data_IF_089632002571
#
_entry.id   IF_089632002571
#
_cell.length_a   1.000
_cell.length_b   1.000
_cell.length_c   1.000
_cell.angle_alpha   90.00
_cell.angle_beta   90.00
_cell.angle_gamma   90.00
#
_symmetry.space_group_name_H-M   'P 1'
#
loop_
_entity.id
_entity.type
_entity.pdbx_description
1 polymer ?
#
# COMPACT_ATOMS: atom_id res chain seq x y z
N UNK A 1 1.05 2.89 14.61
CA UNK A 1 0.54 2.52 15.32
C UNK A 1 -1.26 3.04 14.93
N UNK A 2 -1.44 4.22 14.14
CA UNK A 2 -2.50 4.58 13.41
C UNK A 2 -3.51 3.45 12.21
N UNK A 3 -1.99 3.19 11.72
CA UNK A 3 -2.25 2.11 10.78
C UNK A 3 -3.27 0.62 11.40
N UNK A 4 -2.93 0.41 12.66
CA UNK A 4 -2.86 -1.00 13.37
C UNK A 4 -4.55 -0.49 14.09
N UNK A 5 -4.87 0.28 14.10
CA UNK A 5 -6.19 1.38 14.34
C UNK A 5 -7.10 0.92 13.63
N UNK A 6 -6.62 1.81 12.28
CA UNK A 6 -7.34 1.56 11.06
C UNK A 6 -7.57 0.11 10.46
N UNK A 7 -6.72 -0.68 10.93
CA UNK A 7 -7.23 -2.21 10.65
C UNK A 7 -8.19 -2.86 11.74
N UNK A 8 -8.01 -2.85 13.27
CA UNK A 8 -8.82 -2.98 14.07
C UNK A 8 -10.30 -2.55 13.96
N UNK A 9 -10.52 -1.24 13.09
CA UNK A 9 -11.78 -0.30 13.01
C UNK A 9 -12.71 -0.65 11.82
N UNK A 10 -12.01 -1.66 10.92
CA UNK A 10 -12.47 -1.55 9.57
C UNK A 10 -13.36 -2.67 9.45
N UNK A 11 -13.46 -3.38 10.90
CA UNK A 11 -14.31 -4.91 10.71
C UNK A 11 -13.36 -5.93 9.86
N UNK A 12 -12.52 -5.71 9.71
CA UNK A 12 -11.57 -6.86 8.82
C UNK A 12 -10.89 -7.48 9.65
N UNK A 13 -10.73 -7.19 11.07
CA UNK A 13 -9.68 -7.76 12.52
C UNK A 13 -10.28 -8.35 13.11
N UNK A 14 -10.35 -9.98 12.83
CA UNK A 14 -11.20 -10.46 13.20
C UNK A 14 -10.40 -12.16 13.59
N UNK A 15 -10.59 -12.89 14.18
CA UNK A 15 -10.21 -14.16 14.05
C UNK A 15 -10.20 -15.09 13.11
N UNK A 16 -9.04 -15.53 12.73
CA UNK A 16 -8.72 -15.77 11.29
C UNK A 16 -8.60 -15.18 10.00
N UNK A 17 -8.30 -13.65 10.41
CA UNK A 17 -8.21 -13.00 9.34
C UNK A 17 -7.00 -12.88 8.86
N UNK A 18 -6.97 -12.26 7.47
CA UNK A 18 -5.43 -12.68 6.55
C UNK A 18 -5.04 -11.28 6.26
N UNK A 19 -3.64 -11.09 6.30
CA UNK A 19 -3.56 -10.10 5.61
C UNK A 19 -1.93 -9.69 4.67
N UNK A 20 -1.64 -8.91 4.35
CA UNK A 20 -0.41 -8.47 3.75
C UNK A 20 0.20 -6.83 3.95
N UNK A 21 1.77 -7.09 4.22
CA UNK A 21 2.02 -5.81 4.28
C UNK A 21 3.49 -5.53 3.70
N UNK A 22 4.02 -4.38 3.42
CA UNK A 22 4.81 -3.86 2.68
C UNK A 22 6.16 -4.30 3.73
N UNK A 23 7.60 -4.48 2.83
CA UNK A 23 8.82 -4.49 3.15
C UNK A 23 9.31 -3.74 3.82
N UNK A 24 8.93 -2.52 4.41
CA UNK A 24 9.70 -1.63 4.98
C UNK A 24 9.22 -0.15 5.10
N UNK A 25 9.78 0.73 6.36
CA UNK A 25 8.61 1.94 6.59
C UNK A 25 7.71 1.60 7.60
N UNK A 26 7.01 2.73 7.33
CA UNK A 26 5.59 2.51 8.00
C UNK A 26 4.47 1.24 7.77
N UNK A 27 4.87 0.61 7.09
CA UNK A 27 4.24 -0.61 6.23
C UNK A 27 4.79 -1.65 7.20
N UNK A 28 5.79 -1.94 7.45
CA UNK A 28 6.19 -2.78 7.91
C UNK A 28 6.15 -2.73 9.42
N UNK A 29 6.64 -1.14 9.94
CA UNK A 29 6.44 -0.68 11.12
C UNK A 29 5.01 -1.15 12.08
N UNK A 30 3.82 -1.36 10.95
CA UNK A 30 2.62 -1.92 11.77
C UNK A 30 2.15 -3.44 11.99
N UNK A 31 3.57 -4.30 11.66
CA UNK A 31 3.12 -5.73 12.55
C UNK A 31 3.32 -5.62 13.96
N UNK A 32 4.27 -4.47 14.34
CA UNK A 32 4.65 -4.69 15.88
C UNK A 32 3.37 -4.49 16.48
N UNK A 33 2.34 -2.77 16.12
CA UNK A 33 0.97 -2.78 16.61
C UNK A 33 0.30 -3.57 16.58
N UNK A 34 0.39 -4.08 15.41
CA UNK A 34 -0.64 -5.04 15.11
C UNK A 34 -0.92 -6.47 15.87
N UNK A 35 0.67 -7.07 16.38
CA UNK A 35 0.60 -8.04 17.37
C UNK A 35 0.36 -7.38 18.44
N UNK A 36 0.70 -6.21 19.04
CA UNK A 36 -0.13 -6.11 20.42
C UNK A 36 -1.33 -6.55 20.32
N UNK A 37 -2.29 -5.76 19.64
CA UNK A 37 -4.31 -6.10 19.17
C UNK A 37 -4.51 -7.42 19.21
N UNK A 38 -3.28 -8.19 18.49
CA UNK A 38 -3.67 -9.62 17.97
C UNK A 38 -3.63 -10.43 19.37
N UNK A 39 -2.62 -10.21 20.48
CA UNK A 39 -2.46 -10.37 21.88
C UNK A 39 -3.52 -10.30 22.28
N UNK A 40 -3.79 -8.97 22.66
CA UNK A 40 -4.62 -8.41 23.18
C UNK A 40 -6.29 -9.03 23.37
N UNK A 41 -6.03 -9.14 22.10
CA UNK A 41 -7.57 -9.63 21.61
C UNK A 41 -7.79 -11.51 21.46
N UNK A 42 -6.86 -11.79 21.71
CA UNK A 42 -6.65 -13.43 21.34
C UNK A 42 -7.03 -13.47 19.98
N UNK A 43 -7.01 -13.13 19.30
CA UNK A 43 -6.93 -12.98 17.50
C UNK A 43 -5.42 -13.21 17.16
N UNK A 44 -5.51 -14.87 16.11
CA UNK A 44 -4.69 -15.04 15.54
C UNK A 44 -4.88 -14.93 13.82
N UNK A 45 -4.02 -14.68 12.89
CA UNK A 45 -4.48 -15.03 11.35
C UNK A 45 -4.15 -16.35 10.52
N UNK A 46 -5.28 -16.20 9.68
CA UNK A 46 -4.79 -17.53 9.20
C UNK A 46 -3.87 -17.69 8.15
N UNK A 47 -3.75 -16.47 7.23
CA UNK A 47 -2.80 -16.68 6.79
C UNK A 47 -1.99 -14.76 6.68
N UNK A 48 -1.01 -15.19 5.98
CA UNK A 48 0.29 -13.91 5.79
C UNK A 48 0.56 -14.25 4.21
N UNK A 49 0.83 -13.14 3.64
CA UNK A 49 0.67 -13.34 2.04
C UNK A 49 1.41 -12.37 1.47
N UNK A 50 2.45 -12.19 0.57
CA UNK A 50 3.51 -11.78 -0.15
C UNK A 50 4.78 -11.87 -0.18
N UNK A 51 5.47 -10.55 0.24
CA UNK A 51 6.74 -10.26 0.53
C UNK A 51 7.12 -10.38 1.68
N UNK A 52 7.77 -11.99 1.75
CA UNK A 52 7.72 -12.09 3.60
C UNK A 52 9.09 -11.77 4.50
N UNK A 53 9.35 -11.28 5.06
CA UNK A 53 10.44 -10.43 6.30
C UNK A 53 10.39 -11.30 7.21
N UNK A 54 11.79 -11.01 8.22
CA UNK A 54 11.56 -11.97 9.36
C UNK A 54 10.74 -11.42 10.00
N UNK A 55 10.18 -10.31 10.61
CA UNK A 55 9.64 -9.74 11.23
C UNK A 55 8.14 -10.47 10.91
N UNK A 56 7.80 -10.94 9.67
CA UNK A 56 6.85 -12.04 9.56
C UNK A 56 6.84 -13.39 10.28
N UNK A 57 7.67 -13.57 10.24
CA UNK A 57 8.46 -15.14 10.68
C UNK A 57 8.25 -15.15 12.30
N UNK A 58 8.57 -13.87 12.52
CA UNK A 58 8.53 -13.89 13.91
C UNK A 58 6.73 -14.12 14.62
N UNK A 59 6.31 -13.52 14.00
CA UNK A 59 4.43 -13.49 14.14
C UNK A 59 3.93 -15.32 14.38
N UNK A 60 4.41 -15.35 13.57
CA UNK A 60 4.39 -17.08 12.71
C UNK A 60 5.08 -17.89 13.61
N UNK A 61 6.17 -17.93 14.09
CA UNK A 61 6.98 -18.43 15.24
C UNK A 61 6.08 -18.38 16.51
N UNK A 62 5.55 -16.97 16.68
CA UNK A 62 4.76 -16.88 18.07
C UNK A 62 3.18 -17.19 18.09
N UNK A 63 2.93 -18.23 17.04
CA UNK A 63 1.20 -18.91 16.96
C UNK A 63 0.81 -17.55 16.47
N UNK A 64 0.93 -16.28 16.05
CA UNK A 64 -0.48 -15.81 16.08
C UNK A 64 -0.49 -15.40 14.00
N UNK A 65 0.09 -16.13 13.37
CA UNK A 65 -0.36 -16.60 11.90
C UNK A 65 0.08 -17.77 11.84
N UNK A 66 -1.16 -18.57 10.76
CA UNK A 66 -1.62 -19.82 10.89
C UNK A 66 -0.34 -20.37 9.54
N UNK A 67 -0.61 -19.35 9.35
CA UNK A 67 0.38 -19.92 7.52
C UNK A 67 0.61 -18.63 6.96
N UNK A 68 1.88 -18.81 6.33
CA UNK A 68 3.04 -17.70 5.46
C UNK A 68 2.98 -18.56 4.16
N UNK A 69 2.59 -17.38 3.09
CA UNK A 69 2.20 -17.64 1.20
C UNK A 69 3.12 -16.61 0.74
N UNK A 70 4.55 -17.00 0.51
CA UNK A 70 5.48 -16.77 -0.02
C UNK A 70 5.97 -16.63 -1.58
N UNK A 71 5.90 -15.58 -2.22
CA UNK A 71 5.77 -15.31 -3.12
C UNK A 71 7.27 -14.80 -3.52
N UNK A 72 7.99 -13.75 -2.67
CA UNK A 72 9.49 -13.63 -2.42
C UNK A 72 9.44 -13.28 -1.20
N UNK A 73 11.00 -14.29 -0.79
CA UNK A 73 11.75 -13.81 0.73
C UNK A 73 12.36 -12.76 0.67
N UNK A 74 12.62 -11.20 1.17
CA UNK A 74 12.63 -10.41 1.24
C UNK A 74 13.96 -10.16 2.34
N UNK A 75 14.36 -11.11 3.17
CA UNK A 75 15.87 -11.56 3.71
C UNK A 75 16.11 -12.71 4.41
N UNK A 76 17.50 -12.92 4.57
CA UNK A 76 17.72 -14.30 4.84
C UNK A 76 17.18 -15.48 5.90
N UNK A 77 16.52 -14.34 6.54
CA UNK A 77 15.38 -14.98 8.22
C UNK A 77 14.38 -15.86 7.56
N UNK A 78 13.54 -15.09 6.72
CA UNK A 78 12.26 -15.18 5.56
C UNK A 78 12.49 -16.76 4.96
N UNK A 79 13.82 -16.44 4.45
CA UNK A 79 14.49 -17.42 3.39
C UNK A 79 14.42 -18.95 3.95
N UNK A 80 15.45 -19.09 5.14
CA UNK A 80 15.49 -19.56 6.20
C UNK A 80 14.79 -20.81 6.80
N UNK A 81 13.60 -19.64 7.12
CA UNK A 81 11.70 -19.75 7.59
C UNK A 81 10.91 -20.44 6.74
N UNK A 82 10.97 -20.37 4.92
CA UNK A 82 10.68 -20.78 3.95
C UNK A 82 11.16 -22.62 3.63
N UNK A 83 12.79 -22.78 3.85
CA UNK A 83 13.10 -23.58 4.23
C UNK A 83 12.85 -24.62 5.02
N UNK A 84 12.63 -24.34 6.47
CA UNK A 84 12.58 -25.01 7.61
C UNK A 84 10.90 -25.28 7.91
N UNK A 85 10.39 -24.28 7.74
CA UNK A 85 8.86 -24.50 8.27
C UNK A 85 7.51 -25.11 7.21
N UNK A 86 7.32 -25.87 7.80
CA UNK A 86 6.45 -26.40 6.87
C UNK A 86 4.99 -26.07 6.15
N UNK A 87 4.55 -25.17 7.35
CA UNK A 87 3.55 -23.85 7.01
C UNK A 87 3.90 -22.29 6.11
N UNK A 88 5.64 -22.32 5.93
CA UNK A 88 5.73 -21.28 5.29
C UNK A 88 5.68 -21.97 3.89
N UNK A 89 4.48 -21.48 2.62
CA UNK A 89 4.11 -21.93 1.93
C UNK A 89 5.37 -21.17 0.38
N UNK A 90 5.94 -21.70 -0.50
CA UNK A 90 6.46 -21.26 -1.16
C UNK A 90 5.12 -21.00 -2.53
N UNK A 91 5.16 -19.97 -3.52
CA UNK A 91 4.13 -19.65 -4.64
C UNK A 91 5.02 -18.91 -5.48
N UNK A 92 3.85 -19.49 -6.69
CA UNK A 92 3.99 -18.39 -7.59
C UNK A 92 3.97 -17.48 -7.88
N UNK A 93 4.40 -16.79 -8.72
CA UNK A 93 3.55 -15.13 -9.14
C UNK A 93 2.11 -14.74 -9.57
N UNK A 94 1.62 -16.25 -10.59
CA UNK A 94 0.25 -16.67 -11.16
C UNK A 94 -0.97 -16.76 -9.90
N UNK A 95 -0.02 -17.71 -8.68
CA UNK A 95 -1.12 -18.34 -8.00
C UNK A 95 -1.17 -16.77 -7.27
N UNK A 96 -0.46 -16.16 -6.67
CA UNK A 96 -0.23 -15.17 -6.36
C UNK A 96 -1.47 -14.11 -6.26
N UNK A 97 -0.92 -13.58 -7.74
CA UNK A 97 -1.74 -12.14 -8.02
C UNK A 97 -2.07 -12.30 -10.00
N UNK A 98 -1.86 -13.08 -10.39
CA UNK A 98 -2.80 -12.55 -11.91
C UNK A 98 -4.16 -12.62 -12.29
N UNK A 99 -4.22 -11.69 -12.82
CA UNK A 99 -5.62 -11.32 -13.49
C UNK A 99 -6.36 -12.17 -14.21
N UNK A 100 -5.86 -13.13 -14.62
CA UNK A 100 -6.39 -14.37 -15.11
C UNK A 100 -6.62 -15.43 -14.31
N UNK A 101 -6.64 -15.21 -13.24
CA UNK A 101 -6.66 -16.49 -12.18
C UNK A 101 -7.51 -16.30 -11.24
N UNK A 102 -9.32 -16.39 -11.49
CA UNK A 102 -9.67 -15.84 -10.30
C UNK A 102 -9.52 -17.05 -8.98
N UNK A 103 -8.89 -17.69 -8.95
CA UNK A 103 -8.16 -18.35 -7.40
C UNK A 103 -7.18 -17.75 -7.12
N UNK A 104 -6.82 -16.24 -7.88
CA UNK A 104 -5.46 -16.39 -6.62
C UNK A 104 -5.34 -15.73 -5.62
N UNK A 105 -4.22 -16.00 -4.54
CA UNK A 105 -4.21 -15.72 -3.12
C UNK A 105 -4.12 -14.27 -2.73
N UNK A 106 -4.30 -13.62 -3.28
CA UNK A 106 -4.66 -11.65 -3.67
C UNK A 106 -6.16 -11.60 -3.11
N UNK A 107 -6.96 -12.37 -3.99
CA UNK A 107 -8.73 -12.23 -3.94
C UNK A 107 -8.85 -12.57 -2.28
N UNK A 108 -8.42 -13.67 -1.34
CA UNK A 108 -8.45 -13.82 -0.05
C UNK A 108 -8.17 -12.96 0.64
N UNK A 109 -7.17 -11.86 0.43
CA UNK A 109 -6.55 -10.96 1.75
C UNK A 109 -8.29 -10.44 2.26
N UNK A 110 -7.89 -9.86 3.46
CA UNK A 110 -9.17 -9.11 4.19
C UNK A 110 -8.09 -8.08 4.20
N UNK A 111 -7.14 -7.92 4.61
CA UNK A 111 -6.49 -6.55 4.53
C UNK A 111 -5.04 -6.73 3.76
N UNK A 112 -4.65 -5.41 2.87
CA UNK A 112 -3.48 -4.78 2.38
C UNK A 112 -3.16 -3.68 3.13
N UNK A 113 -1.84 -3.72 3.42
CA UNK A 113 -0.90 -1.89 3.91
C UNK A 113 0.15 -1.79 2.77
N UNK A 114 0.13 -0.94 2.12
CA UNK A 114 0.24 -0.34 1.12
C UNK A 114 1.41 0.86 1.15
N UNK A 115 2.48 1.38 0.26
CA UNK A 115 2.96 2.79 0.41
C UNK A 115 2.85 3.55 -0.76
N UNK A 116 3.28 4.96 -0.84
CA UNK A 116 2.95 5.61 -1.58
C UNK A 116 4.03 6.52 -2.24
N UNK A 117 4.72 7.19 -3.10
CA UNK A 117 5.18 7.89 -3.19
C UNK A 117 4.69 9.36 -3.08
N UNK A 118 3.39 9.18 -3.65
CA UNK A 118 2.48 10.41 -4.31
C UNK A 118 0.81 9.98 -4.07
N UNK A 119 0.05 10.15 -3.70
CA UNK A 119 -1.46 9.94 -3.49
C UNK A 119 -2.24 11.21 -4.09
N UNK A 120 -2.83 11.08 -5.30
CA UNK A 120 -3.74 12.18 -4.92
C UNK A 120 -5.32 12.27 -4.61
N UNK A 121 -5.80 13.52 -4.92
CA UNK A 121 -7.54 13.35 -4.42
C UNK A 121 -8.10 12.44 -4.97
N UNK A 122 -7.92 12.13 -5.84
CA UNK A 122 -8.86 10.70 -6.51
C UNK A 122 -8.58 9.38 -5.72
N UNK A 123 -7.22 9.69 -5.10
CA UNK A 123 -7.28 8.12 -4.34
C UNK A 123 -6.17 7.16 -5.21
N UNK A 124 -5.91 7.88 -6.57
CA UNK A 124 -4.27 7.72 -7.36
C UNK A 124 -3.57 6.91 -6.87
N UNK A 125 -2.98 6.14 -6.83
CA UNK A 125 -1.64 6.00 -6.27
C UNK A 125 -0.15 5.77 -7.65
N UNK A 126 0.59 7.01 -6.81
CA UNK A 126 2.23 6.86 -7.36
C UNK A 126 3.08 5.93 -6.94
N UNK A 127 3.97 4.96 -7.57
CA UNK A 127 4.89 4.15 -7.04
C UNK A 127 6.23 4.34 -7.99
N UNK A 128 6.32 4.73 -8.79
CA UNK A 128 6.97 4.47 -10.05
C UNK A 128 7.89 5.65 -10.53
N UNK A 129 7.03 6.83 -10.42
CA UNK A 129 7.65 8.32 -10.87
C UNK A 129 8.07 9.03 -9.40
N UNK A 130 9.29 9.80 -9.33
CA UNK A 130 9.72 10.86 -8.27
C UNK A 130 8.94 12.10 -8.60
N UNK A 131 9.47 12.51 -7.79
CA UNK A 131 8.73 14.44 -7.55
C UNK A 131 9.65 14.90 -8.66
N UNK A 132 10.77 14.30 -9.68
CA UNK A 132 11.25 15.34 -10.58
C UNK A 132 11.14 14.41 -11.75
N UNK A 133 9.69 13.68 -11.80
CA UNK A 133 8.80 13.20 -13.20
C UNK A 133 10.13 11.52 -13.57
N UNK A 134 11.26 11.53 -12.88
CA UNK A 134 12.19 10.25 -13.40
C UNK A 134 11.49 9.10 -12.57
N UNK A 135 11.68 8.23 -13.85
CA UNK A 135 11.19 6.38 -13.36
C UNK A 135 12.49 5.79 -12.28
N UNK A 136 11.95 5.70 -10.75
CA UNK A 136 12.56 5.28 -10.12
C UNK A 136 12.27 4.42 -8.69
N UNK A 137 10.57 4.31 -9.07
CA UNK A 137 10.27 2.49 -8.13
C UNK A 137 10.10 1.61 -9.27
N UNK A 138 9.07 0.86 -8.41
CA UNK A 138 8.00 -0.14 -9.19
C UNK A 138 6.75 -0.19 -8.54
N UNK A 139 6.00 -1.05 -9.98
CA UNK A 139 4.93 -1.50 -9.80
C UNK A 139 4.74 -2.44 -8.72
N UNK A 140 5.24 -3.62 -8.73
CA UNK A 140 5.27 -5.05 -7.94
C UNK A 140 3.90 -5.03 -7.66
N UNK A 141 3.47 -5.93 -7.01
CA UNK A 141 1.79 -6.53 -6.89
C UNK A 141 1.24 -5.20 -5.96
N UNK A 142 1.04 -4.10 -6.46
CA UNK A 142 0.84 -2.99 -5.66
C UNK A 142 -0.50 -2.59 -5.66
N UNK A 143 -0.64 -2.89 -7.39
CA UNK A 143 -2.21 -2.69 -8.09
C UNK A 143 -3.21 -4.02 -7.67
N UNK A 144 -2.38 -5.02 -7.77
CA UNK A 144 -3.21 -6.25 -7.49
C UNK A 144 -3.57 -6.83 -6.42
N UNK A 145 -2.68 -6.09 -5.21
CA UNK A 145 -3.08 -6.56 -3.98
C UNK A 145 -4.17 -5.36 -3.75
N UNK A 146 -4.09 -4.14 -4.19
CA UNK A 146 -4.99 -3.12 -3.56
C UNK A 146 -6.41 -3.47 -4.15
N UNK A 147 -6.27 -4.54 -5.38
CA UNK A 147 -7.97 -4.96 -6.52
C UNK A 147 -7.99 -5.66 -5.33
N UNK A 148 -7.25 -6.91 -5.18
CA UNK A 148 -7.77 -8.39 -4.32
C UNK A 148 -8.24 -7.86 -2.89
N UNK A 149 -7.62 -7.27 -2.12
CA UNK A 149 -8.18 -6.99 -0.81
C UNK A 149 -9.47 -6.37 -0.17
N UNK A 150 -9.65 -7.02 0.73
CA UNK A 150 -11.08 -6.65 1.20
C UNK A 150 -11.33 -4.96 1.60
N UNK A 151 -10.17 -4.80 2.23
CA UNK A 151 -9.57 -3.31 2.67
C UNK A 151 -8.26 -3.28 2.24
N UNK A 152 -7.41 -1.96 1.60
CA UNK A 152 -6.32 -1.19 1.10
C UNK A 152 -6.19 -0.20 1.68
N UNK A 153 -4.69 -0.29 2.43
CA UNK A 153 -4.35 0.87 2.84
C UNK A 153 -3.11 1.46 2.44
N UNK A 154 -2.84 2.74 2.20
CA UNK A 154 -1.56 3.31 2.07
C UNK A 154 -1.42 3.91 3.02
N UNK A 155 -0.44 3.65 3.49
CA UNK A 155 0.15 4.34 4.16
C UNK A 155 1.59 5.60 4.23
N UNK A 156 1.30 6.56 3.93
CA UNK A 156 2.58 7.94 3.72
C UNK A 156 2.83 8.75 4.88
N UNK A 157 3.98 9.11 4.99
CA UNK A 157 4.17 10.60 5.68
C UNK A 157 3.43 11.30 4.88
N UNK A 158 2.65 12.50 5.21
CA UNK A 158 2.28 13.80 4.80
C UNK A 158 3.04 14.81 3.97
N UNK A 159 4.47 14.66 4.04
CA UNK A 159 5.63 15.22 3.84
C UNK A 159 7.05 14.69 3.53
N UNK A 160 7.66 14.67 2.48
CA UNK A 160 9.05 14.09 2.60
C UNK A 160 9.98 14.88 2.79
N UNK A 161 10.74 15.56 3.40
CA UNK A 161 11.67 16.88 3.68
C UNK A 161 10.33 17.73 2.89
N UNK A 162 10.93 18.25 1.14
CA UNK A 162 10.08 19.46 0.70
C UNK A 162 8.96 19.04 -0.21
N UNK A 163 8.86 17.63 -0.02
CA UNK A 163 7.84 17.30 -1.29
C UNK A 163 6.44 16.71 -0.73
N UNK A 164 5.47 16.85 -0.89
CA UNK A 164 4.35 16.25 -0.57
C UNK A 164 3.66 15.23 -1.26
N UNK A 165 3.21 14.27 -0.24
CA UNK A 165 2.82 12.88 -0.46
C UNK A 165 1.52 13.37 -0.99
N UNK A 166 0.29 13.65 -0.62
CA UNK A 166 -0.57 13.82 -1.39
C UNK A 166 -0.91 15.34 -1.69
N UNK A 167 -1.32 15.23 -3.03
CA UNK A 167 -1.22 16.04 -4.11
C UNK A 167 -2.39 16.07 -5.08
N UNK A 168 -2.79 17.03 -5.73
CA UNK A 168 -3.47 17.72 -6.55
C UNK A 168 -3.60 16.23 -7.22
N UNK A 169 -3.22 15.96 -8.42
CA UNK A 169 -2.49 15.09 -9.29
C UNK A 169 -1.29 14.20 -9.14
N UNK A 170 -1.15 13.35 -9.49
CA UNK A 170 0.04 11.85 -8.72
C UNK A 170 0.54 12.13 -10.30
N UNK A 171 1.89 12.08 -10.62
CA UNK A 171 2.62 12.10 -11.93
C UNK A 171 2.99 11.04 -12.66
N UNK A 172 2.26 9.53 -12.45
CA UNK A 172 1.55 8.21 -12.55
C UNK A 172 1.03 7.82 -11.91
N UNK A 173 -0.21 7.53 -12.38
CA UNK A 173 -1.22 6.63 -12.06
C UNK A 173 -0.88 4.72 -11.90
N UNK A 174 -0.37 4.64 -10.62
CA UNK A 174 -0.17 3.14 -10.76
C UNK A 174 -1.03 2.00 -10.36
N UNK A 175 -1.65 2.51 -9.35
CA UNK A 175 -2.82 2.35 -8.61
C UNK A 175 -4.17 2.91 -8.89
N UNK A 176 -5.24 2.34 -9.16
CA UNK A 176 -6.21 3.62 -9.46
C UNK A 176 -6.89 3.67 -7.83
N UNK A 177 -7.41 4.96 -7.74
CA UNK A 177 -8.48 5.05 -6.73
C UNK A 177 -9.80 4.54 -5.86
N UNK A 178 -9.91 3.78 -7.29
CA UNK A 178 -11.60 2.73 -7.17
C UNK A 178 -11.35 1.79 -6.00
N UNK A 179 -9.89 1.35 -6.65
CA UNK A 179 -8.83 -0.13 -5.21
C UNK A 179 -8.06 0.73 -4.42
N UNK A 180 -8.48 1.92 -3.31
CA UNK A 180 -7.81 2.65 -2.35
C UNK A 180 -8.81 2.64 -1.73
N UNK A 181 -8.81 2.24 -0.20
CA UNK A 181 -9.96 2.24 0.14
C UNK A 181 -9.81 3.02 1.72
N UNK A 182 -8.50 3.52 2.15
CA UNK A 182 -8.04 4.36 3.12
C UNK A 182 -6.94 4.56 2.73
N UNK A 183 -6.38 5.88 3.14
CA UNK A 183 -4.99 6.45 2.85
C UNK A 183 -4.78 7.21 4.64
N UNK A 184 -3.64 6.49 5.15
CA UNK A 184 -3.30 6.93 6.98
C UNK A 184 -1.92 7.80 6.39
N UNK A 185 -1.64 8.98 6.59
CA UNK A 185 -0.67 10.11 7.55
C UNK A 185 -0.41 9.72 8.81
N UNK A 186 0.68 10.54 9.16
CA UNK A 186 1.16 11.18 10.04
C UNK A 186 0.44 12.14 10.86
N UNK A 187 -0.75 12.86 9.60
CA UNK A 187 -1.46 13.81 10.19
C UNK A 187 -3.11 13.76 10.21
N UNK A 188 -3.08 12.75 9.60
CA UNK A 188 -4.76 12.11 9.54
C UNK A 188 -4.89 11.01 8.59
N UNK A 189 -6.22 10.48 8.59
CA UNK A 189 -6.52 9.32 7.57
C UNK A 189 -7.65 9.79 6.94
N UNK A 190 -7.91 9.69 6.45
CA UNK A 190 -8.88 9.96 4.66
C UNK A 190 -9.63 8.23 4.58
N UNK A 191 -10.60 8.13 4.11
CA UNK A 191 -11.56 7.21 4.26
C UNK A 191 -11.87 7.73 2.77
N UNK A 192 -11.59 6.21 1.66
CA UNK A 192 -12.43 6.85 0.27
C UNK A 192 -14.33 7.05 -0.03
N UNK A 193 -14.22 8.09 -0.09
CA UNK A 193 -16.10 8.74 -0.06
C UNK A 193 -16.99 7.13 -0.75
N UNK A 194 -16.40 6.76 -1.85
CA UNK A 194 -16.66 5.02 -2.24
C UNK A 194 -16.69 3.79 -1.45
N UNK A 195 -16.25 4.17 -0.15
CA UNK A 195 -16.09 3.00 0.82
C UNK A 195 -17.12 3.71 2.84
N UNK A 196 -18.63 3.66 1.80
CA UNK A 196 -19.84 4.17 2.94
C UNK A 196 -19.96 3.45 4.24
N UNK A 197 -19.68 1.79 3.84
CA UNK A 197 -19.79 0.72 4.95
C UNK A 197 -18.10 1.13 5.77
N UNK A 198 -17.23 1.39 5.03
CA UNK A 198 -15.80 2.20 6.81
C UNK A 198 -16.10 3.29 6.83
N UNK A 199 -16.65 4.06 5.88
CA UNK A 199 -17.32 5.85 6.95
C UNK A 199 -18.28 5.18 7.87
N UNK A 200 -18.91 4.48 7.88
CA UNK A 200 -19.85 4.54 8.99
C UNK A 200 -19.40 3.64 10.04
N UNK A 201 -18.49 2.57 10.55
CA UNK A 201 -17.45 1.79 10.70
C UNK A 201 -16.67 2.50 11.53
N UNK A 202 -16.83 3.88 11.20
CA UNK A 202 -14.90 5.18 11.95
C UNK A 202 -15.86 6.28 12.58
N UNK A 203 -17.20 6.15 12.27
CA UNK A 203 -17.91 7.36 13.15
C UNK A 203 -17.50 8.02 14.32
N UNK A 204 -17.36 6.62 14.95
CA UNK A 204 -17.52 6.10 16.58
C UNK A 204 -16.10 5.94 17.16
N UNK A 205 -14.96 6.32 15.83
CA UNK A 205 -13.92 5.95 16.72
C UNK A 205 -12.90 6.98 16.96
N UNK A 206 -11.72 6.82 17.70
CA UNK A 206 -11.27 7.89 18.12
C UNK A 206 -10.07 8.50 17.25
N UNK A 207 -9.93 7.78 15.96
CA UNK A 207 -9.32 8.04 14.70
C UNK A 207 -9.26 9.38 14.28
N UNK A 208 -8.31 10.05 14.50
CA UNK A 208 -7.86 11.50 13.92
C UNK A 208 -8.86 11.03 11.80
N UNK A 209 -9.86 11.20 11.63
CA UNK A 209 -10.26 11.62 10.49
C UNK A 209 -10.48 13.04 9.74
N UNK A 210 -10.04 12.60 8.38
CA UNK A 210 -10.04 14.12 7.86
C UNK A 210 -10.56 13.65 6.27
N UNK A 211 -10.62 14.39 5.21
CA UNK A 211 -10.96 14.30 3.93
C UNK A 211 -9.47 14.22 3.45
N UNK A 212 -9.10 13.88 1.91
CA UNK A 212 -7.73 13.58 1.35
C UNK A 212 -7.52 14.84 1.16
N UNK A 213 -8.80 15.99 0.20
CA UNK A 213 -8.38 17.01 0.20
C UNK A 213 -7.85 18.09 1.20
N UNK A 214 -8.37 17.74 2.54
CA UNK A 214 -7.42 18.53 3.57
C UNK A 214 -6.25 17.87 3.84
N UNK A 215 -6.16 16.76 3.76
CA UNK A 215 -4.35 15.98 3.69
C UNK A 215 -3.53 16.99 2.99
N UNK A 216 -4.31 17.01 1.71
CA UNK A 216 -3.57 17.79 0.15
C UNK A 216 -3.15 19.47 0.83
N UNK A 217 -4.30 19.89 1.11
CA UNK A 217 -3.88 21.39 1.64
C UNK A 217 -2.96 21.61 2.28
N UNK A 218 -2.87 20.75 3.64
CA UNK A 218 -2.39 20.88 4.76
C UNK A 218 -0.70 20.52 4.60
N UNK A 219 -0.64 19.48 3.09
CA UNK A 219 1.12 19.50 2.89
C UNK A 219 1.07 20.45 1.76
N UNK A 220 0.55 20.91 1.01
CA UNK A 220 0.54 22.08 0.21
C UNK A 220 0.82 23.37 1.31
N UNK A 221 0.37 23.90 2.38
CA UNK A 221 0.89 24.54 3.45
C UNK A 221 2.19 24.37 4.39
N UNK A 222 2.63 22.90 4.29
CA UNK A 222 4.03 23.08 5.07
C UNK A 222 4.73 22.79 3.96
N UNK A 223 5.33 22.63 2.80
CA UNK A 223 6.39 22.52 1.38
C UNK A 223 5.68 23.82 0.22
N UNK A 224 4.99 23.92 0.45
CA UNK A 224 4.56 25.37 -0.67
C UNK A 224 4.12 24.23 -1.84
N UNK A 225 3.65 24.96 -3.05
CA UNK A 225 3.40 23.70 -3.95
C UNK A 225 4.72 23.80 -4.89
N UNK A 226 4.93 22.37 -5.06
CA UNK A 226 6.19 22.13 -5.60
C UNK A 226 6.19 22.89 -7.22
N UNK A 227 7.63 22.79 -8.02
CA UNK A 227 7.89 23.54 -9.11
C UNK A 227 6.97 22.26 -10.31
N UNK A 228 6.18 22.60 -11.11
CA UNK A 228 5.76 21.91 -12.25
C UNK A 228 6.79 21.54 -12.79
N UNK A 229 6.84 19.81 -13.50
CA UNK A 229 7.51 19.16 -13.74
C UNK A 229 7.58 19.50 -15.76
N UNK A 230 8.58 19.98 -16.15
CA UNK A 230 8.41 20.33 -17.87
C UNK A 230 8.29 18.79 -18.92
N UNK A 231 7.02 18.54 -19.10
CA UNK A 231 7.57 17.11 -20.05
C UNK A 231 7.50 17.32 -21.57
N UNK A 232 8.27 17.01 -22.04
CA UNK A 232 7.99 16.82 -23.54
C UNK A 232 6.98 15.71 -23.98
N UNK A 233 6.44 15.49 -25.29
CA UNK A 233 5.83 14.75 -25.83
C UNK A 233 6.38 13.77 -26.51
N UNK A 234 7.33 13.18 -25.85
CA UNK A 234 8.32 11.71 -25.93
C UNK A 234 7.70 10.83 -24.88
N UNK A 235 6.76 9.92 -25.18
CA UNK A 235 6.59 8.62 -24.08
C UNK A 235 7.70 8.19 -23.94
N UNK A 236 8.49 7.44 -22.84
CA UNK A 236 8.99 6.73 -22.03
C UNK A 236 8.87 5.58 -20.94
N UNK A 237 7.05 5.74 -20.82
CA UNK A 237 7.77 4.73 -20.50
C UNK A 237 5.14 4.04 -20.71
N UNK A 238 4.77 2.79 -20.81
CA UNK A 238 3.75 2.54 -20.65
C UNK A 238 3.64 1.85 -19.32
N UNK A 239 2.51 1.87 -18.58
CA UNK A 239 1.96 1.83 -17.45
C UNK A 239 0.40 1.19 -17.81
N UNK A 240 0.84 -0.42 -17.38
CA UNK A 240 -0.07 -0.99 -18.17
C UNK A 240 -1.10 -1.68 -16.70
N UNK A 241 -2.11 -1.63 -16.32
CA UNK A 241 -2.82 -2.14 -15.20
C UNK A 241 -3.15 -3.48 -15.26
N UNK A 242 -3.36 -4.39 -13.97
CA UNK A 242 -2.87 -5.43 -14.36
C UNK A 242 -3.68 -6.77 -15.02
N UNK A 243 -4.90 -6.07 -16.02
CA UNK A 243 -5.78 -6.30 -16.67
C UNK A 243 -4.85 -6.84 -18.21
N UNK A 244 -4.50 -5.85 -18.78
CA UNK A 244 -3.45 -5.35 -19.41
C UNK A 244 -3.61 -4.23 -20.26
N UNK A 245 -4.76 -3.47 -19.82
CA UNK A 245 -5.17 -2.18 -20.36
C UNK A 245 -4.16 -1.03 -20.32
N UNK A 246 -3.67 0.25 -20.83
CA UNK A 246 -2.78 0.97 -20.33
C UNK A 246 -3.89 1.50 -19.51
N UNK A 247 -3.42 2.35 -18.22
CA UNK A 247 -3.75 3.53 -17.32
C UNK A 247 -2.81 4.93 -16.99
N UNK A 248 -2.23 4.39 -17.82
CA UNK A 248 -1.21 5.69 -18.11
C UNK A 248 -0.04 5.65 -18.95
N UNK A 249 0.68 6.85 -19.14
CA UNK A 249 2.08 7.14 -19.83
C UNK A 249 2.75 8.20 -19.21
N UNK A 250 4.34 7.57 -19.45
CA UNK A 250 5.38 8.58 -18.77
C UNK A 250 6.09 8.94 -19.63
N UNK A 251 6.29 10.19 -20.00
CA UNK A 251 6.88 11.22 -20.51
C UNK A 251 8.28 11.13 -20.46
N UNK A 252 8.98 12.29 -21.48
CA UNK A 252 10.68 12.27 -21.45
C UNK A 252 10.64 13.94 -19.91
N UNK A 253 11.10 14.40 -19.22
CA UNK A 253 11.10 14.85 -18.45
C UNK A 253 12.14 16.06 -19.31
N UNK A 254 11.48 17.27 -19.69
CA UNK A 254 12.82 18.25 -20.47
C UNK A 254 13.66 18.56 -19.71
N UNK A 255 14.98 18.65 -20.15
CA UNK A 255 16.05 19.09 -20.13
C UNK A 255 16.48 19.74 -19.29
N UNK A 256 16.86 20.85 -18.17
CA UNK A 256 16.84 21.92 -17.58
C UNK A 256 17.74 22.81 -18.67
N UNK A 257 18.85 22.09 -19.10
CA UNK A 257 20.19 22.59 -19.94
C UNK A 257 20.15 23.07 -20.98
N UNK A 258 18.98 22.97 -21.96
CA UNK A 258 18.82 22.95 -23.43
C UNK A 258 18.50 24.66 -23.48
N UNK A 259 17.80 25.43 -22.63
CA UNK A 259 17.66 26.65 -22.48
C UNK A 259 18.61 28.27 -22.16
N UNK A 260 20.13 27.60 -21.99
CA UNK A 260 21.15 28.69 -21.59
C UNK A 260 22.04 28.70 -22.73
#
# INVERSE_FOLDING_TARGET
ETTAEVIEQSGVFKDGFSFQMGSGGASLATARFLREKMLKKNIKADFVLGGITGVIVKLHEEGLIKKILDVQSFDLEAAKSLKNNRFHQQMSAYYYASPNNPGTAVNQLDVVILSALEVDVDYNVNVLTGSDGSIRGAIGGHQDTAAGASVSIIVCPLTRGRIASVVDKVNTIVTPGKTVDIVVTDQGVAINPLRTDLIERFKNSNINLTTIENLRDKAMSLVGRGKSIEYTDKVVGIVTYRDGSVIDLIYQVKDQDEDD
#
